data_IF_885956304322
#
_entry.id   IF_885956304322
#
_cell.length_a   1.000
_cell.length_b   1.000
_cell.length_c   1.000
_cell.angle_alpha   90.00
_cell.angle_beta   90.00
_cell.angle_gamma   90.00
#
_symmetry.space_group_name_H-M   'P 1'
#
loop_
_entity.id
_entity.type
_entity.pdbx_description
1 polymer ?
#
# COMPACT_ATOMS: atom_id res chain seq x y z
N UNK A 1 12.22 -16.29 -8.14
CA UNK A 1 12.96 -14.71 -8.40
C UNK A 1 12.91 -14.00 -9.74
N UNK A 2 12.54 -12.54 -9.23
CA UNK A 2 12.16 -11.84 -10.10
C UNK A 2 13.15 -11.11 -10.60
N UNK A 3 12.96 -10.95 -11.99
CA UNK A 3 14.39 -11.50 -13.23
C UNK A 3 13.65 -9.73 -14.03
N UNK A 4 14.73 -8.88 -13.12
CA UNK A 4 14.21 -7.23 -13.50
C UNK A 4 15.56 -7.23 -13.43
N UNK A 5 16.15 -6.17 -14.70
CA UNK A 5 17.42 -5.12 -15.23
C UNK A 5 17.68 -4.37 -13.84
N UNK A 6 18.79 -4.85 -13.02
CA UNK A 6 19.13 -3.28 -11.81
C UNK A 6 19.27 -1.76 -12.51
N UNK A 7 19.40 -2.21 -13.70
CA UNK A 7 18.90 -0.38 -14.18
C UNK A 7 17.74 -0.30 -14.76
N UNK A 8 16.29 -0.60 -14.42
CA UNK A 8 15.42 -0.95 -14.64
C UNK A 8 14.91 -0.57 -12.81
N UNK A 9 15.78 -0.63 -12.10
CA UNK A 9 15.31 0.17 -10.66
C UNK A 9 15.13 1.16 -10.10
N UNK A 10 14.48 2.34 -10.25
CA UNK A 10 14.01 3.51 -9.50
C UNK A 10 14.57 3.57 -8.20
N UNK A 11 13.86 2.51 -7.40
CA UNK A 11 13.93 2.56 -5.97
C UNK A 11 13.44 1.17 -5.28
N UNK A 12 14.51 0.69 -4.23
CA UNK A 12 13.71 -0.10 -3.74
C UNK A 12 13.48 0.00 -1.93
N UNK A 13 12.40 -0.24 -1.94
CA UNK A 13 11.88 -0.24 -0.28
C UNK A 13 11.70 -1.98 0.28
N UNK A 14 11.81 -2.12 1.86
CA UNK A 14 12.03 -2.98 2.54
C UNK A 14 10.88 -2.39 3.78
N UNK A 15 10.30 -3.77 3.87
CA UNK A 15 8.87 -3.71 5.02
C UNK A 15 9.40 -4.07 6.15
N UNK A 16 9.28 -4.50 7.18
CA UNK A 16 10.08 -4.58 8.66
C UNK A 16 10.01 -6.43 8.75
N UNK A 17 9.27 -6.70 7.97
CA UNK A 17 9.64 -8.57 8.25
C UNK A 17 10.56 -8.63 7.20
N UNK A 18 11.20 -7.90 6.59
CA UNK A 18 12.45 -8.27 5.55
C UNK A 18 11.81 -8.53 3.84
N UNK A 19 10.81 -8.06 3.49
CA UNK A 19 9.90 -8.51 2.01
C UNK A 19 10.81 -6.60 1.50
N UNK A 20 10.71 -7.35 0.23
CA UNK A 20 11.02 -5.85 -0.48
C UNK A 20 10.00 -5.49 -1.77
N UNK A 21 10.41 -4.33 -2.20
CA UNK A 21 9.40 -3.63 -2.73
C UNK A 21 10.26 -2.99 -4.14
N UNK A 22 10.47 -3.21 -5.63
CA UNK A 22 11.25 -2.97 -6.34
C UNK A 22 10.08 -1.62 -7.37
N UNK A 23 10.50 -0.54 -7.24
CA UNK A 23 9.38 0.22 -8.24
C UNK A 23 10.70 0.72 -9.18
N UNK A 24 10.08 0.09 -10.49
CA UNK A 24 10.58 -0.03 -12.05
C UNK A 24 10.52 1.11 -12.98
N UNK A 25 10.95 1.70 -13.87
CA UNK A 25 10.48 2.75 -14.82
C UNK A 25 10.33 2.04 -15.51
N UNK A 26 9.19 3.02 -15.98
CA UNK A 26 8.51 2.52 -17.15
C UNK A 26 8.20 3.63 -17.75
N UNK A 27 8.08 3.67 -19.12
CA UNK A 27 8.15 5.25 -20.00
C UNK A 27 7.00 6.10 -20.04
N UNK A 28 7.02 6.51 -19.20
CA UNK A 28 6.12 7.58 -18.93
C UNK A 28 6.26 8.70 -19.64
N UNK A 29 4.96 9.72 -20.06
CA UNK A 29 5.28 10.37 -20.29
C UNK A 29 5.72 11.96 -20.00
N UNK A 30 6.40 12.80 -20.22
CA UNK A 30 7.25 13.74 -19.68
C UNK A 30 5.97 14.63 -19.28
N UNK A 31 6.53 14.49 -18.03
CA UNK A 31 5.63 15.66 -17.25
C UNK A 31 4.94 14.64 -15.88
N UNK A 32 5.04 13.70 -16.10
CA UNK A 32 4.61 12.64 -14.55
C UNK A 32 5.07 12.77 -13.25
N UNK A 33 4.24 12.58 -12.33
CA UNK A 33 4.50 12.93 -11.46
C UNK A 33 5.58 11.95 -10.79
N UNK A 34 5.12 10.72 -11.27
CA UNK A 34 6.49 9.59 -10.52
C UNK A 34 6.98 9.47 -12.04
N UNK A 35 8.47 8.97 -11.54
CA UNK A 35 9.45 8.25 -12.17
C UNK A 35 9.13 6.39 -12.63
N UNK A 36 8.06 6.59 -12.33
CA UNK A 36 8.18 4.35 -12.51
C UNK A 36 6.16 4.66 -12.34
N UNK A 37 5.66 3.24 -12.81
CA UNK A 37 4.59 3.13 -12.99
C UNK A 37 4.17 1.78 -12.13
N UNK A 38 5.32 0.64 -12.24
CA UNK A 38 5.13 -0.46 -11.95
C UNK A 38 5.96 -0.80 -10.49
N UNK A 39 5.28 -1.87 -9.69
CA UNK A 39 5.40 -2.08 -8.32
C UNK A 39 5.88 -3.62 -8.47
N UNK A 40 7.04 -4.36 -8.69
CA UNK A 40 6.94 -5.30 -7.92
C UNK A 40 7.93 -5.81 -6.21
N UNK A 41 6.50 -6.70 -5.71
CA UNK A 41 6.71 -6.76 -4.09
C UNK A 41 7.13 -8.61 -4.26
N UNK A 42 7.94 -8.77 -3.18
CA UNK A 42 7.84 -9.79 -2.43
C UNK A 42 7.01 -10.05 -1.48
N UNK A 43 6.37 -11.44 -1.87
CA UNK A 43 5.16 -11.98 -1.51
C UNK A 43 5.34 -13.26 -0.91
N UNK A 44 6.46 -13.46 -0.44
CA UNK A 44 7.27 -15.08 -0.07
C UNK A 44 6.76 -16.25 -1.15
N UNK A 45 5.96 -16.21 -2.28
CA UNK A 45 5.98 -16.86 -3.45
C UNK A 45 6.48 -16.57 -4.61
N UNK A 46 5.88 -16.26 -5.88
CA UNK A 46 6.38 -15.96 -7.13
C UNK A 46 6.84 -14.36 -7.39
N UNK A 47 5.98 -13.60 -6.07
CA UNK A 47 6.22 -12.09 -6.64
C UNK A 47 5.13 -11.42 -6.77
N UNK A 48 4.47 -10.08 -6.73
CA UNK A 48 3.53 -9.89 -7.21
C UNK A 48 3.81 -8.48 -7.98
N UNK A 49 3.14 -8.44 -9.41
CA UNK A 49 3.26 -6.89 -9.78
C UNK A 49 2.55 -6.41 -10.39
N UNK A 50 2.03 -5.14 -9.84
CA UNK A 50 1.01 -4.37 -10.33
C UNK A 50 1.40 -2.75 -10.57
N UNK A 51 0.21 -2.26 -11.53
CA UNK A 51 0.54 -0.81 -11.44
C UNK A 51 -0.12 0.09 -10.84
N UNK A 52 0.50 1.01 -10.01
CA UNK A 52 0.32 1.84 -9.61
C UNK A 52 0.36 3.37 -10.38
N UNK A 53 -0.60 4.24 -10.23
CA UNK A 53 -1.01 5.45 -11.51
C UNK A 53 -0.89 6.62 -9.85
N UNK A 54 -0.33 7.77 -9.86
CA UNK A 54 -0.86 9.08 -9.40
C UNK A 54 -1.39 10.24 -10.10
N UNK A 55 -1.43 10.05 -11.08
CA UNK A 55 -1.91 10.94 -12.30
C UNK A 55 -2.73 10.07 -13.06
N UNK A 56 -4.31 10.61 -12.17
CA UNK A 56 -5.57 10.02 -13.10
C UNK A 56 -6.05 10.45 -14.25
N UNK A 57 -5.83 11.40 -14.56
CA UNK A 57 -6.52 12.12 -16.46
C UNK A 57 -5.71 11.12 -17.31
N UNK A 58 -4.48 10.93 -17.16
CA UNK A 58 -3.26 10.59 -18.44
C UNK A 58 -2.42 9.18 -18.11
N UNK A 59 -2.95 8.59 -16.64
CA UNK A 59 -1.55 6.92 -16.79
C UNK A 59 -1.92 5.86 -17.05
N UNK A 60 -1.17 4.61 -17.39
CA UNK A 60 -2.21 3.56 -17.45
C UNK A 60 -3.20 3.32 -16.35
N UNK A 61 -3.86 2.18 -16.76
CA UNK A 61 -4.75 1.27 -16.01
C UNK A 61 -3.91 0.52 -14.63
N UNK A 62 -4.30 1.38 -13.17
CA UNK A 62 -3.65 0.80 -12.43
C UNK A 62 -4.29 1.28 -11.22
N UNK A 63 -3.66 0.71 -10.18
CA UNK A 63 -4.71 0.97 -8.48
C UNK A 63 -3.78 2.62 -8.25
N UNK A 64 -5.15 3.75 -7.94
CA UNK A 64 -4.66 5.25 -7.47
C UNK A 64 -4.03 4.72 -5.59
N UNK A 65 -3.52 6.51 -5.13
CA UNK A 65 -3.20 6.15 -4.19
C UNK A 65 -4.34 6.12 -3.30
N UNK A 66 -5.52 6.85 -3.48
CA UNK A 66 -6.77 6.70 -3.19
C UNK A 66 -7.22 5.36 -2.69
N UNK A 67 -6.91 4.76 -3.72
CA UNK A 67 -7.69 2.43 -3.99
C UNK A 67 -6.70 2.00 -2.95
N UNK A 68 -5.25 2.25 -3.10
CA UNK A 68 -4.29 1.80 -2.21
C UNK A 68 -4.98 2.01 -0.70
N UNK A 69 -4.82 3.41 -0.30
CA UNK A 69 -5.25 4.19 0.96
C UNK A 69 -6.74 3.02 1.34
N UNK A 70 -7.64 3.10 0.61
CA UNK A 70 -9.45 2.47 0.85
C UNK A 70 -8.56 0.80 1.36
N UNK A 71 -7.60 0.28 0.96
CA UNK A 71 -7.57 -1.38 0.89
C UNK A 71 -6.93 -0.99 2.46
N UNK A 72 -6.09 -0.13 2.64
CA UNK A 72 -5.47 -0.27 4.09
C UNK A 72 -6.14 0.58 4.86
N UNK A 73 -7.24 1.48 4.99
CA UNK A 73 -8.25 1.69 5.73
C UNK A 73 -9.26 0.71 6.29
N UNK A 74 -9.52 0.01 5.17
CA UNK A 74 -10.66 -1.22 5.74
C UNK A 74 -9.83 -2.60 6.41
N UNK A 75 -8.32 -2.62 6.18
CA UNK A 75 -7.61 -3.68 6.80
C UNK A 75 -7.73 -3.12 7.96
N UNK A 76 -7.18 -1.76 8.27
CA UNK A 76 -7.44 -1.04 9.40
C UNK A 76 -8.15 -1.34 10.51
N UNK A 77 -9.96 -1.07 9.85
CA UNK A 77 -11.09 -0.68 10.43
C UNK A 77 -11.18 -2.64 10.84
N UNK A 78 -10.89 -3.47 10.44
CA UNK A 78 -10.80 -4.93 10.61
C UNK A 78 -10.17 -5.38 11.72
N UNK A 79 -8.66 -4.91 11.41
CA UNK A 79 -7.88 -5.22 12.75
C UNK A 79 -7.77 -4.35 14.13
N UNK A 80 -8.57 -2.84 13.99
CA UNK A 80 -8.90 -2.41 14.94
C UNK A 80 -10.42 -3.20 16.10
N UNK A 81 -11.41 -3.95 14.85
CA UNK A 81 -12.56 -4.61 15.61
C UNK A 81 -11.90 -5.87 15.83
N UNK A 82 -11.00 -7.03 15.69
CA UNK A 82 -10.26 -7.96 15.95
C UNK A 82 -9.81 -7.44 17.03
N UNK A 83 -8.66 -6.64 17.22
CA UNK A 83 -7.91 -6.36 18.72
C UNK A 83 -7.54 -5.15 18.97
N UNK A 84 -8.40 -4.49 19.81
CA UNK A 84 -8.30 -3.47 20.07
C UNK A 84 -7.22 -2.92 20.81
N UNK A 85 -6.46 -2.33 20.12
CA UNK A 85 -4.85 -2.17 20.75
C UNK A 85 -5.26 0.14 20.31
N UNK A 86 -4.00 0.28 20.87
CA UNK A 86 -3.85 1.67 20.33
C UNK A 86 -2.68 1.83 19.46
N UNK A 87 -2.36 0.97 18.66
CA UNK A 87 -1.71 0.58 17.43
C UNK A 87 -2.75 0.79 16.26
N UNK A 88 -3.79 0.28 16.09
CA UNK A 88 -4.44 -0.31 15.15
C UNK A 88 -5.59 1.13 15.17
N UNK A 89 -5.83 1.48 16.20
CA UNK A 89 -7.13 2.65 16.11
C UNK A 89 -6.17 4.29 15.59
N UNK A 90 -4.79 4.22 15.98
CA UNK A 90 -3.36 5.37 15.39
C UNK A 90 -3.39 5.09 14.25
N UNK A 91 -3.35 4.02 13.87
CA UNK A 91 -3.03 3.43 12.15
C UNK A 91 -4.31 3.60 11.21
N UNK A 92 -5.47 3.50 11.68
CA UNK A 92 -6.59 4.13 11.22
C UNK A 92 -7.03 5.41 11.28
N UNK A 93 -6.57 6.41 12.22
CA UNK A 93 -7.08 7.38 12.26
C UNK A 93 -5.70 8.66 11.41
N UNK A 94 -4.37 7.87 11.25
CA UNK A 94 -3.51 8.29 10.28
C UNK A 94 -4.62 7.92 8.84
N UNK A 95 -4.36 6.72 8.36
CA UNK A 95 -4.92 6.85 6.97
C UNK A 95 -5.92 7.19 6.72
N UNK A 96 -6.89 7.42 7.79
CA UNK A 96 -8.12 8.62 7.03
C UNK A 96 -7.74 9.97 6.91
N UNK A 97 -6.69 10.48 8.24
CA UNK A 97 -6.00 11.68 7.64
C UNK A 97 -5.57 11.81 6.32
N UNK A 98 -4.77 10.89 5.42
CA UNK A 98 -4.18 10.59 4.23
C UNK A 98 -5.20 10.69 3.09
N UNK A 99 -6.29 9.86 3.74
CA UNK A 99 -7.73 9.57 2.59
C UNK A 99 -8.63 11.19 2.64
N UNK A 100 -7.71 11.69 3.45
CA UNK A 100 -8.85 13.21 3.39
C UNK A 100 -7.43 14.40 3.03
N UNK A 101 -6.70 14.16 3.04
CA UNK A 101 -5.59 14.60 2.39
C UNK A 101 -5.68 14.84 0.93
N UNK A 102 -5.68 13.61 0.54
CA UNK A 102 -6.07 12.86 -0.95
C UNK A 102 -6.73 13.64 -1.68
N UNK A 103 -8.18 13.60 -0.86
CA UNK A 103 -9.55 13.73 -1.58
C UNK A 103 -9.67 15.31 -1.49
N UNK A 104 -8.64 16.05 -0.67
CA UNK A 104 -8.70 17.38 -0.65
C UNK A 104 -7.92 18.32 -2.14
N UNK A 105 -6.29 16.99 -2.45
CA UNK A 105 -5.53 17.20 -3.30
C UNK A 105 -6.57 17.19 -4.65
N UNK A 106 -7.26 16.60 -4.71
CA UNK A 106 -7.93 15.90 -5.93
C UNK A 106 -9.04 16.42 -6.24
N UNK A 107 -9.74 17.85 -5.56
CA UNK A 107 -10.50 18.36 -5.95
C UNK A 107 -10.89 18.66 -7.23
N UNK A 108 -12.04 18.04 -7.73
CA UNK A 108 -12.38 18.43 -9.10
C UNK A 108 -12.10 17.64 -10.04
N UNK A 109 -11.27 15.99 -9.61
CA UNK A 109 -10.87 14.77 -10.70
C UNK A 109 -12.46 13.67 -9.80
N UNK A 110 -12.56 12.70 -11.73
CA UNK A 110 -13.43 12.08 -11.08
C UNK A 110 -12.94 10.59 -10.35
N UNK A 111 -13.53 10.20 -9.41
CA UNK A 111 -12.76 8.79 -9.01
C UNK A 111 -12.95 7.92 -10.27
N UNK A 112 -11.88 6.84 -10.17
CA UNK A 112 -11.80 5.97 -10.84
C UNK A 112 -12.77 4.70 -10.72
N UNK A 113 -13.68 4.36 -12.09
CA UNK A 113 -14.95 3.70 -11.57
C UNK A 113 -14.43 2.13 -12.07
N UNK A 114 -13.33 1.46 -12.30
CA UNK A 114 -12.50 0.47 -12.21
C UNK A 114 -11.85 -0.27 -11.55
N UNK A 115 -12.34 0.47 -9.57
CA UNK A 115 -11.57 -0.41 -8.79
C UNK A 115 -12.55 -0.80 -7.97
N UNK A 116 -12.49 -2.36 -7.53
CA UNK A 116 -12.72 -2.86 -6.75
C UNK A 116 -12.08 -3.94 -5.62
N UNK A 117 -13.02 -4.11 -4.48
CA UNK A 117 -12.17 -4.88 -3.46
C UNK A 117 -12.91 -6.42 -3.34
N UNK A 118 -11.92 -7.36 -2.93
CA UNK A 118 -12.40 -8.79 -3.02
C UNK A 118 -12.51 -9.36 -1.52
N UNK A 119 -13.75 -9.49 -1.53
CA UNK A 119 -14.27 -10.27 0.28
C UNK A 119 -14.10 -11.63 -0.04
N UNK A 120 -13.87 -12.15 1.46
CA UNK A 120 -14.02 -13.68 1.34
C UNK A 120 -14.24 -13.67 2.99
N UNK A 121 -14.86 -14.97 3.27
CA UNK A 121 -15.14 -15.00 4.81
C UNK A 121 -14.01 -15.52 5.63
N UNK A 122 -14.24 -14.91 6.58
CA UNK A 122 -13.17 -14.60 7.55
C UNK A 122 -13.17 -16.30 8.27
N UNK A 123 -11.99 -16.98 8.81
CA UNK A 123 -11.39 -17.84 9.09
C UNK A 123 -11.05 -17.86 10.63
N UNK A 124 -10.56 -18.47 10.81
CA UNK A 124 -9.48 -18.78 12.77
C UNK A 124 -8.21 -18.56 11.92
N UNK A 125 -7.75 -19.06 10.93
CA UNK A 125 -6.23 -18.78 10.14
C UNK A 125 -6.48 -17.63 9.28
N UNK A 126 -7.44 -17.27 8.82
CA UNK A 126 -7.95 -15.83 7.75
C UNK A 126 -8.81 -14.89 8.56
N UNK A 127 -8.55 -13.91 9.72
CA UNK A 127 -9.29 -13.21 10.37
C UNK A 127 -10.26 -11.87 9.91
N UNK A 128 -10.04 -11.41 8.50
CA UNK A 128 -10.02 -10.74 8.00
C UNK A 128 -11.18 -10.70 6.62
N UNK A 129 -12.04 -9.77 6.40
CA UNK A 129 -13.13 -9.93 5.24
C UNK A 129 -12.23 -9.84 4.05
N UNK A 130 -11.47 -8.53 3.76
CA UNK A 130 -10.70 -8.16 2.88
C UNK A 130 -9.87 -9.19 2.37
N UNK A 131 -9.69 -9.88 1.09
CA UNK A 131 -9.53 -10.99 0.61
C UNK A 131 -8.29 -10.14 -0.12
N UNK A 132 -8.23 -9.08 -1.25
CA UNK A 132 -7.95 -8.35 -1.91
C UNK A 132 -8.24 -7.06 -2.56
N UNK A 133 -7.65 -6.95 -3.72
CA UNK A 133 -8.27 -5.67 -4.44
C UNK A 133 -7.92 -5.77 -5.91
N UNK A 134 -8.83 -5.41 -7.01
CA UNK A 134 -8.27 -4.91 -8.14
C UNK A 134 -8.52 -3.61 -8.55
N UNK A 135 -8.14 -3.37 -9.57
CA UNK A 135 -7.79 -1.95 -10.39
C UNK A 135 -7.59 -2.65 -12.07
N UNK A 136 -8.75 -2.46 -12.49
CA UNK A 136 -9.20 -3.14 -14.08
C UNK A 136 -8.63 -4.14 -14.24
N UNK A 137 -7.57 -4.45 -15.33
CA UNK A 137 -6.93 -5.99 -15.08
C UNK A 137 -5.98 -6.14 -14.19
N UNK A 138 -5.36 -5.21 -13.19
CA UNK A 138 -4.53 -5.61 -12.19
C UNK A 138 -5.24 -6.05 -10.71
N UNK A 139 -4.68 -7.18 -10.81
CA UNK A 139 -4.91 -7.53 -8.74
C UNK A 139 -3.80 -7.50 -8.20
N UNK A 140 -4.35 -7.82 -7.27
CA UNK A 140 -2.95 -8.60 -5.68
C UNK A 140 -4.03 -9.31 -4.51
N UNK A 141 -3.40 -9.90 -3.92
CA UNK A 141 -4.19 -10.92 -2.72
C UNK A 141 -3.30 -10.22 -1.40
N UNK A 142 -4.21 -9.51 -0.43
CA UNK A 142 -3.69 -9.83 0.98
C UNK A 142 -3.12 -10.36 1.76
N UNK A 143 -1.77 -10.55 2.23
CA UNK A 143 -1.28 -11.27 3.41
C UNK A 143 -2.06 -11.90 4.45
N UNK A 144 -2.64 -12.58 4.38
CA UNK A 144 -3.86 -13.75 5.39
C UNK A 144 -3.11 -13.38 6.58
N UNK A 145 -2.28 -13.68 6.88
CA UNK A 145 -1.51 -13.78 8.14
C UNK A 145 -1.47 -12.42 9.19
N UNK A 146 -2.06 -12.13 10.03
CA UNK A 146 -1.49 -10.57 10.50
C UNK A 146 -0.40 -10.13 11.13
N UNK A 147 0.24 -11.31 11.40
CA UNK A 147 1.84 -11.22 11.74
C UNK A 147 2.82 -11.24 10.57
N UNK A 148 2.15 -11.02 9.31
CA UNK A 148 2.67 -11.20 7.60
C UNK A 148 3.51 -12.37 7.05
N UNK A 149 3.38 -13.30 8.14
CA UNK A 149 4.10 -14.74 7.01
C UNK A 149 3.71 -15.50 6.03
N UNK A 150 2.26 -15.23 5.81
CA UNK A 150 1.83 -16.25 4.71
C UNK A 150 2.08 -15.23 3.44
N UNK A 151 1.88 -15.71 2.28
CA UNK A 151 1.88 -15.18 1.29
C UNK A 151 1.04 -13.87 0.91
N UNK A 152 0.99 -13.07 -0.33
CA UNK A 152 -0.11 -11.88 -0.21
C UNK A 152 0.78 -10.36 0.06
N UNK A 153 0.14 -9.56 -0.60
CA UNK A 153 0.42 -7.90 0.22
C UNK A 153 0.36 -7.94 1.36
N UNK A 154 1.42 -7.39 2.10
CA UNK A 154 1.04 -6.65 3.50
C UNK A 154 0.46 -5.27 3.47
N UNK A 155 -0.12 -4.97 4.64
CA UNK A 155 -0.62 -3.23 4.77
C UNK A 155 0.64 -2.78 4.73
N UNK A 156 1.46 -3.03 5.51
CA UNK A 156 2.83 -2.37 5.52
C UNK A 156 3.18 -2.15 3.72
N UNK A 157 3.60 -3.01 3.10
CA UNK A 157 4.02 -3.07 1.59
C UNK A 157 3.09 -1.87 0.61
N UNK A 158 1.96 -2.13 0.95
CA UNK A 158 0.72 -1.24 0.35
C UNK A 158 0.84 0.54 1.10
N UNK A 159 1.41 0.37 2.36
CA UNK A 159 2.02 1.96 3.29
C UNK A 159 2.89 2.35 2.21
N UNK A 160 4.13 1.81 2.10
CA UNK A 160 5.34 1.97 1.31
C UNK A 160 5.52 2.28 0.27
N UNK A 161 4.16 1.30 -0.14
CA UNK A 161 4.01 2.06 -2.27
C UNK A 161 3.24 3.28 -1.90
N UNK A 162 2.55 3.71 -1.19
CA UNK A 162 1.98 5.09 -0.97
C UNK A 162 3.27 5.94 -0.41
N UNK A 163 3.67 5.88 0.59
CA UNK A 163 4.70 6.71 0.86
C UNK A 163 5.87 6.90 -0.21
N UNK A 164 6.36 5.99 -1.23
CA UNK A 164 7.31 6.13 -2.21
C UNK A 164 6.57 6.97 -3.31
N UNK A 165 5.39 7.13 -3.70
CA UNK A 165 4.61 7.76 -4.38
C UNK A 165 4.50 9.22 -4.18
N UNK A 166 4.28 9.67 -2.87
CA UNK A 166 4.15 11.02 -2.28
C UNK A 166 5.45 11.30 -2.04
N UNK A 167 6.20 10.60 -1.87
CA UNK A 167 7.92 11.33 -1.87
C UNK A 167 8.43 11.69 -3.00
N UNK A 168 8.66 10.43 -4.16
CA UNK A 168 8.59 11.23 -5.36
C UNK A 168 7.67 12.39 -5.92
N UNK A 169 6.48 12.38 -6.09
CA UNK A 169 5.26 13.61 -6.44
C UNK A 169 5.80 15.16 -5.44
N UNK A 170 6.29 14.82 -4.06
CA UNK A 170 6.38 16.08 -3.56
C UNK A 170 8.27 16.66 -4.58
N UNK A 171 9.34 15.63 -4.65
CA UNK A 171 10.02 15.94 -5.22
C UNK A 171 9.82 17.05 -6.70
N UNK A 172 8.48 16.53 -7.71
CA UNK A 172 8.37 17.32 -8.73
C UNK A 172 7.59 18.55 -8.26
N UNK A 173 6.55 18.34 -7.23
CA UNK A 173 6.21 19.37 -6.54
C UNK A 173 6.03 19.93 -5.24
N UNK A 174 6.91 20.40 -4.94
CA UNK A 174 7.38 21.00 -3.55
C UNK A 174 6.42 22.04 -3.15
N UNK A 175 5.64 22.78 -3.56
CA UNK A 175 4.71 23.83 -3.04
C UNK A 175 3.06 22.81 -2.43
N UNK A 176 3.24 21.73 -3.16
CA UNK A 176 1.56 21.19 -3.19
C UNK A 176 1.73 20.97 -1.14
N UNK A 177 1.29 21.34 -0.34
CA UNK A 177 1.33 21.30 0.94
C UNK A 177 0.08 19.39 1.24
N UNK A 178 -0.24 19.56 0.66
CA UNK A 178 -1.25 17.83 0.75
C UNK A 178 -0.40 16.95 0.50
N UNK A 179 0.74 16.82 0.04
CA UNK A 179 1.67 15.87 -0.10
C UNK A 179 2.46 15.87 0.77
N UNK A 180 3.21 16.85 1.60
CA UNK A 180 3.69 17.54 2.46
C UNK A 180 2.99 16.20 3.91
N UNK A 181 1.54 16.65 4.07
CA UNK A 181 0.92 16.09 4.76
C UNK A 181 0.27 14.69 5.27
N UNK A 182 0.13 13.94 3.92
CA UNK A 182 0.13 13.21 3.23
C UNK A 182 1.93 11.83 3.87
N UNK A 183 2.87 12.39 3.67
CA UNK A 183 3.67 11.83 4.07
C UNK A 183 4.10 11.47 5.33
N UNK A 184 3.75 12.54 6.22
CA UNK A 184 3.61 12.86 7.81
C UNK A 184 2.43 11.72 8.30
N UNK A 185 1.32 11.47 7.81
CA UNK A 185 0.37 10.40 8.38
C UNK A 185 0.81 8.98 7.72
N UNK A 186 1.31 9.32 6.55
CA UNK A 186 1.79 8.08 5.85
C UNK A 186 2.87 7.64 6.52
N UNK A 187 4.03 8.01 7.37
CA UNK A 187 5.01 7.76 8.06
C UNK A 187 4.79 7.08 9.38
N UNK A 188 3.79 7.91 9.95
CA UNK A 188 2.75 7.67 11.72
C UNK A 188 2.02 6.35 10.91
N UNK A 189 1.40 6.00 10.41
CA UNK A 189 0.89 4.62 9.63
C UNK A 189 1.74 3.37 9.81
N UNK A 190 2.95 3.77 8.98
CA UNK A 190 3.81 2.50 8.88
C UNK A 190 4.61 2.10 9.95
N UNK A 191 4.73 3.15 11.09
CA UNK A 191 5.43 3.01 12.09
C UNK A 191 4.56 2.34 12.95
N UNK A 192 2.71 2.55 13.21
CA UNK A 192 1.56 2.03 13.94
C UNK A 192 2.10 0.16 13.39
N UNK A 193 1.51 0.20 12.07
CA UNK A 193 1.51 -1.25 11.22
C UNK A 193 2.93 -1.99 11.37
N UNK A 194 3.65 -1.60 11.45
CA UNK A 194 5.23 -2.58 11.85
C UNK A 194 5.26 -2.62 13.08
N UNK A 195 4.63 -1.72 14.29
CA UNK A 195 5.36 -1.98 15.61
C UNK A 195 3.84 -2.88 15.78
N UNK A 196 2.76 -2.92 15.07
CA UNK A 196 1.65 -3.82 15.40
C UNK A 196 2.43 -5.10 15.21
N UNK A 197 2.29 -5.51 13.82
CA UNK A 197 3.16 -6.30 12.99
C UNK A 197 4.25 -7.33 13.76
N UNK A 198 5.10 -6.60 14.21
CA UNK A 198 6.17 -7.49 15.45
C UNK A 198 5.26 -7.65 16.43
N UNK A 199 5.12 -6.97 17.07
CA UNK A 199 3.90 -7.54 18.45
C UNK A 199 3.02 -8.79 18.54
N UNK A 200 2.44 -8.93 16.58
CA UNK A 200 1.88 -9.93 16.32
C UNK A 200 2.78 -11.37 16.59
N UNK A 201 3.88 -11.26 16.02
CA UNK A 201 5.37 -12.26 15.89
C UNK A 201 5.70 -12.55 16.80
N UNK A 202 5.69 -11.29 17.67
CA UNK A 202 6.57 -11.66 19.23
C UNK A 202 5.09 -12.61 19.93
N UNK A 203 4.09 -12.42 19.56
CA UNK A 203 2.27 -13.23 20.44
C UNK A 203 2.25 -14.33 19.47
N UNK A 204 3.03 -14.51 18.77
CA UNK A 204 2.54 -15.98 17.82
C UNK A 204 3.93 -16.84 18.72
N UNK A 205 3.31 -18.33 19.12
CA UNK A 205 4.18 -19.68 19.41
C UNK A 205 4.71 -19.65 17.96
N UNK A 206 6.55 -19.91 18.48
CA UNK A 206 7.47 -20.45 17.38
C UNK A 206 7.22 -21.73 16.66
N UNK A 207 6.12 -22.11 15.86
CA UNK A 207 5.81 -23.19 15.66
C UNK A 207 7.35 -23.70 15.09
N UNK A 208 7.99 -24.77 16.46
CA UNK A 208 9.26 -25.74 15.84
C UNK A 208 8.90 -26.50 14.80
#
# INVERSE_FOLDING_TARGET
>A
MIDIDDAAIVAERRASDGRFLLFTDTDLPAGSLLPWSSVMADIYGDGAAFLVRFDEATGPEGFTLLDLLDVVARRAAEEAVRRPRSLADRMEGSVRRCIEEELARRAAMPRHDRFGLEEAEPTPEWPYRLAGAWAGDNAFDLCRDPAGRSEGITVEQALLICEQACADATARLPEDRHLVHLRVHLAEAIRCEAARAEAERADAPQRC
#
